data_IF_969210394480
#
_entry.id   IF_969210394480
#
_cell.length_a   1.000
_cell.length_b   1.000
_cell.length_c   1.000
_cell.angle_alpha   90.00
_cell.angle_beta   90.00
_cell.angle_gamma   90.00
#
_symmetry.space_group_name_H-M   'P 1'
#
loop_
_entity.id
_entity.type
_entity.pdbx_description
1 polymer ?
#
# COMPACT_ATOMS: atom_id res chain seq x y z
N UNK A 1 9.17 -2.96 9.81
CA UNK A 1 7.77 -2.83 10.45
C UNK A 1 7.06 -3.33 9.36
N UNK A 2 6.31 -3.60 10.14
CA UNK A 2 4.84 -3.80 8.87
C UNK A 2 3.77 -3.01 9.37
N UNK A 3 2.76 -1.90 8.31
CA UNK A 3 2.10 -1.34 8.09
C UNK A 3 0.55 -1.52 7.87
N UNK A 4 -0.58 -1.06 8.39
CA UNK A 4 -1.75 -0.93 7.90
C UNK A 4 -2.03 0.59 6.97
N UNK A 5 -2.66 0.65 6.00
CA UNK A 5 -3.28 1.85 5.79
C UNK A 5 -4.51 1.65 5.09
N UNK A 6 -5.72 1.87 6.21
CA UNK A 6 -7.15 2.28 5.91
C UNK A 6 -7.41 3.24 4.94
N UNK A 7 -8.19 3.04 3.83
CA UNK A 7 -8.46 3.44 2.55
C UNK A 7 -7.57 3.82 1.54
N UNK A 8 -8.07 3.05 0.47
CA UNK A 8 -6.97 2.75 -1.16
C UNK A 8 -7.62 3.74 -1.43
N UNK A 9 -8.13 5.24 -1.42
CA UNK A 9 -8.49 6.14 -1.96
C UNK A 9 -6.59 6.87 -2.88
N UNK A 10 -7.12 8.11 -2.84
CA UNK A 10 -5.84 8.83 -3.53
C UNK A 10 -4.60 9.02 -2.41
N UNK A 11 -5.47 8.89 -1.35
CA UNK A 11 -4.46 10.02 -0.40
C UNK A 11 -3.93 8.37 0.23
N UNK A 12 -4.23 7.53 0.63
CA UNK A 12 -3.96 6.13 1.11
C UNK A 12 -3.09 5.22 0.19
N UNK A 13 -3.14 5.62 -1.08
CA UNK A 13 -2.63 4.62 -1.75
C UNK A 13 -1.03 5.54 -2.00
N UNK A 14 -1.49 7.00 -1.51
CA UNK A 14 0.10 7.69 -1.72
C UNK A 14 0.80 7.55 -0.35
N UNK A 15 0.21 7.54 0.56
CA UNK A 15 0.57 7.08 2.22
C UNK A 15 1.40 5.38 2.00
N UNK A 16 0.90 4.61 1.28
CA UNK A 16 0.88 3.29 0.94
C UNK A 16 2.87 3.49 0.10
N UNK A 17 2.75 4.21 -1.07
CA UNK A 17 3.58 4.05 -1.63
C UNK A 17 4.37 5.09 -0.71
N UNK A 18 4.91 5.47 -0.24
CA UNK A 18 5.50 6.33 0.60
C UNK A 18 6.32 5.87 1.34
N UNK A 19 5.34 5.19 2.23
CA UNK A 19 5.81 3.90 3.27
C UNK A 19 6.50 2.52 2.65
N UNK A 20 6.41 2.46 1.41
CA UNK A 20 7.33 1.16 0.81
C UNK A 20 8.03 1.89 0.49
N UNK A 21 8.76 3.42 0.41
CA UNK A 21 10.39 3.83 0.02
C UNK A 21 11.08 3.19 1.20
N UNK A 22 10.83 3.60 2.37
CA UNK A 22 11.02 3.57 3.75
C UNK A 22 11.98 2.12 3.92
N UNK A 23 13.61 1.67 4.37
CA UNK A 23 13.80 0.72 4.03
C UNK A 23 13.28 0.25 5.62
N UNK A 24 12.98 0.56 6.64
CA UNK A 24 12.89 0.48 7.38
C UNK A 24 11.11 -0.32 7.73
N UNK A 25 10.74 -0.12 6.84
CA UNK A 25 8.88 -0.94 6.22
C UNK A 25 9.14 -2.36 5.94
N UNK A 26 8.75 -3.27 6.21
CA UNK A 26 8.61 -4.51 5.55
C UNK A 26 7.60 -4.88 5.13
N UNK A 27 6.73 -4.25 5.05
CA UNK A 27 5.61 -4.69 4.55
C UNK A 27 4.20 -3.67 5.12
N UNK A 28 3.31 -3.20 3.50
CA UNK A 28 2.35 -2.39 3.85
C UNK A 28 1.13 -3.38 3.09
N UNK A 29 0.08 -3.09 4.09
CA UNK A 29 -1.08 -3.86 4.22
C UNK A 29 -2.31 -2.66 4.03
N UNK A 30 -2.59 -2.47 2.63
CA UNK A 30 -3.90 -1.55 1.95
C UNK A 30 -5.02 -1.75 2.23
N UNK A 31 -6.02 -1.86 3.07
CA UNK A 31 -7.25 -2.00 3.38
C UNK A 31 -8.53 -1.17 2.95
N UNK A 32 -9.02 -1.53 2.18
CA UNK A 32 -10.54 -0.98 2.06
C UNK A 32 -11.66 -1.44 1.65
N UNK A 33 -13.08 -0.53 1.67
CA UNK A 33 -14.16 -1.61 1.18
C UNK A 33 -13.98 -2.13 0.02
N UNK A 34 -13.26 -1.08 -1.16
CA UNK A 34 -13.66 -1.34 -2.61
C UNK A 34 -12.23 -1.63 -2.87
N UNK A 35 -11.85 -2.34 -3.20
CA UNK A 35 -10.19 -2.90 -3.43
C UNK A 35 -9.84 -3.18 -5.28
N UNK A 36 -10.92 -2.44 -5.61
CA UNK A 36 -11.31 -2.74 -7.44
C UNK A 36 -10.40 -2.14 -8.31
N UNK A 37 -10.13 -1.05 -7.42
CA UNK A 37 -9.15 -0.09 -8.11
C UNK A 37 -7.82 -0.10 -7.73
N UNK A 38 -6.64 -0.43 -7.32
CA UNK A 38 -5.56 0.00 -7.22
C UNK A 38 -4.64 1.04 -8.31
N UNK A 39 -4.54 1.86 -8.16
CA UNK A 39 -3.64 2.44 -8.89
C UNK A 39 -1.78 2.07 -9.37
N UNK A 40 -1.61 2.39 -10.82
CA UNK A 40 -0.78 1.64 -11.50
C UNK A 40 0.76 1.83 -10.64
N UNK A 41 0.96 3.36 -9.81
CA UNK A 41 1.97 2.95 -9.04
C UNK A 41 2.08 1.88 -8.28
N UNK A 42 1.14 1.10 -7.81
CA UNK A 42 1.09 0.11 -6.73
C UNK A 42 1.10 -1.19 -7.04
N UNK A 43 0.83 -1.09 -7.96
CA UNK A 43 0.70 -2.68 -8.63
C UNK A 43 1.75 -3.56 -9.22
N UNK A 44 2.90 -3.07 -9.11
CA UNK A 44 4.21 -3.81 -8.73
C UNK A 44 4.35 -3.82 -7.14
N UNK A 45 3.74 -3.51 -6.24
CA UNK A 45 3.93 -4.01 -4.67
C UNK A 45 3.21 -5.04 -4.53
N UNK A 46 2.13 -5.26 -5.00
CA UNK A 46 1.07 -6.01 -4.77
C UNK A 46 1.62 -7.91 -4.99
N UNK A 47 1.31 -8.66 -3.83
CA UNK A 47 2.16 -9.93 -3.88
C UNK A 47 3.07 -10.08 -3.48
N UNK A 48 3.99 -9.12 -2.95
CA UNK A 48 5.69 -9.21 -2.65
C UNK A 48 5.75 -9.32 -1.13
N UNK A 49 4.83 -9.57 -1.00
CA UNK A 49 4.87 -9.64 1.43
C UNK A 49 4.73 -11.20 1.46
N UNK A 50 5.35 -11.85 1.75
CA UNK A 50 5.62 -13.20 2.30
C UNK A 50 4.54 -13.39 4.20
#
# INVERSE_FOLDING_TARGET
MRMLVLGAGLQGSACAYDLLQNPAIIEVRLADQRVDRLPAFLQSYIGKGR
#
